data_IF_344289403785
#
_entry.id   IF_344289403785
#
_cell.length_a   1.000
_cell.length_b   1.000
_cell.length_c   1.000
_cell.angle_alpha   90.00
_cell.angle_beta   90.00
_cell.angle_gamma   90.00
#
_symmetry.space_group_name_H-M   'P 1'
#
loop_
_entity.id
_entity.type
_entity.pdbx_description
1 polymer ?
#
# COMPACT_ATOMS: atom_id res chain seq x y z
N UNK A 1 -8.60 -5.05 -7.70
CA UNK A 1 -7.81 -4.41 -8.25
C UNK A 1 -6.01 -4.42 -7.68
N UNK A 2 -6.86 -3.26 -6.30
CA UNK A 2 -5.41 -3.44 -4.95
C UNK A 2 -4.70 -4.62 -4.70
N UNK A 3 -5.50 -5.55 -4.29
CA UNK A 3 -5.57 -7.23 -3.83
C UNK A 3 -4.78 -7.53 -5.06
N UNK A 4 -5.38 -7.71 -6.47
CA UNK A 4 -4.43 -8.16 -7.80
C UNK A 4 -3.42 -7.77 -7.75
N UNK A 5 -2.42 -7.27 -7.37
CA UNK A 5 -1.51 -6.19 -7.55
C UNK A 5 -0.68 -6.76 -6.19
N UNK A 6 -0.77 -6.91 -5.42
CA UNK A 6 -0.13 -7.64 -3.89
C UNK A 6 0.05 -8.87 -3.66
N UNK A 7 -1.30 -9.94 -4.38
CA UNK A 7 -1.07 -11.38 -4.22
C UNK A 7 0.11 -12.00 -4.23
N UNK A 8 1.12 -12.60 -3.18
CA UNK A 8 -0.08 -13.36 -2.45
C UNK A 8 0.18 -12.74 -1.45
N UNK A 9 0.38 -11.47 -1.00
CA UNK A 9 0.28 -10.53 0.45
C UNK A 9 -1.28 -10.12 0.46
N UNK A 10 -1.58 -10.09 1.95
CA UNK A 10 -2.72 -10.00 2.39
C UNK A 10 -2.77 -8.18 2.39
N UNK A 11 -3.88 -7.12 2.12
CA UNK A 11 -4.11 -6.16 2.59
C UNK A 11 -4.69 -6.50 4.35
N UNK A 12 -4.53 -6.17 5.28
CA UNK A 12 -4.67 -6.09 6.61
C UNK A 12 -5.18 -4.15 6.95
N UNK A 13 -5.18 -3.59 6.27
CA UNK A 13 -5.41 -2.54 6.70
C UNK A 13 -5.60 -1.41 5.34
N UNK A 14 -6.34 -0.26 5.54
CA UNK A 14 -6.28 0.77 3.98
C UNK A 14 -6.92 2.07 4.83
N UNK A 15 -5.74 3.36 5.14
CA UNK A 15 -6.24 4.20 5.46
C UNK A 15 -6.28 5.99 4.11
N UNK A 16 -6.81 6.66 4.40
CA UNK A 16 -7.28 7.36 3.73
C UNK A 16 -6.65 8.79 4.05
N UNK A 17 -5.73 9.57 3.48
CA UNK A 17 -5.08 10.67 4.19
C UNK A 17 -5.63 11.78 2.70
N UNK A 18 -6.17 12.47 3.98
CA UNK A 18 -6.48 13.93 2.94
C UNK A 18 -5.54 15.01 3.69
N UNK A 19 -4.91 15.91 2.41
CA UNK A 19 -4.00 16.49 2.84
C UNK A 19 -4.77 18.02 2.53
N UNK A 20 -4.24 19.31 3.14
CA UNK A 20 -4.63 20.42 2.99
C UNK A 20 -4.80 21.17 1.42
N UNK A 21 -4.51 20.61 1.08
CA UNK A 21 -4.05 20.87 -0.70
C UNK A 21 -5.31 20.10 -1.65
N UNK A 22 -5.76 19.17 -0.97
CA UNK A 22 -6.73 18.56 -1.39
C UNK A 22 -6.62 17.25 -1.90
N UNK A 23 -5.39 16.93 -1.77
CA UNK A 23 -5.08 15.78 -2.51
C UNK A 23 -5.23 14.53 -1.31
N UNK A 24 -5.04 12.86 -2.55
CA UNK A 24 -5.42 11.99 -1.33
C UNK A 24 -4.12 11.28 -1.42
N UNK A 25 -3.69 10.31 -0.25
CA UNK A 25 -2.99 9.24 -0.07
C UNK A 25 -3.68 8.28 0.39
N UNK A 26 -3.00 7.33 -0.45
CA UNK A 26 -4.22 5.88 0.10
C UNK A 26 -2.58 5.14 0.59
N UNK A 27 -3.15 4.79 2.20
CA UNK A 27 -2.07 3.81 2.65
C UNK A 27 -2.68 2.86 2.89
N UNK A 28 -2.02 1.73 2.67
CA UNK A 28 -2.19 -0.06 2.40
C UNK A 28 -1.48 -0.48 3.47
N UNK A 29 -2.26 -1.01 4.68
CA UNK A 29 -1.12 -2.32 5.60
C UNK A 29 -1.36 -3.52 4.74
N UNK A 30 -0.26 -4.07 4.78
CA UNK A 30 0.33 -5.26 4.08
C UNK A 30 0.54 -6.25 5.27
N UNK A 31 0.60 -7.93 5.55
CA UNK A 31 0.16 -8.79 6.46
C UNK A 31 2.06 -8.54 6.68
N UNK A 32 2.41 -8.47 8.11
CA UNK A 32 3.60 -8.51 8.49
C UNK A 32 4.36 -9.65 8.27
N UNK A 33 3.76 -10.76 8.24
CA UNK A 33 4.12 -12.02 7.81
C UNK A 33 4.73 -12.43 6.23
N UNK A 34 4.13 -11.83 5.11
CA UNK A 34 4.50 -11.32 4.05
C UNK A 34 5.97 -10.72 3.94
N UNK A 35 6.27 -9.76 4.65
CA UNK A 35 6.98 -8.73 4.54
C UNK A 35 8.55 -8.84 3.74
N UNK A 36 9.33 -10.26 4.38
CA UNK A 36 10.18 -10.87 3.95
C UNK A 36 10.14 -10.88 2.08
N UNK A 37 8.87 -11.30 1.76
CA UNK A 37 8.54 -11.22 -0.05
C UNK A 37 8.17 -10.77 -0.80
N UNK A 38 7.60 -8.89 0.24
CA UNK A 38 7.37 -7.61 -0.19
C UNK A 38 7.81 -6.80 -0.48
N UNK A 39 9.13 -6.72 0.65
CA UNK A 39 9.14 -5.11 1.13
C UNK A 39 10.10 -4.65 -0.15
N UNK A 40 10.91 -5.83 -1.02
CA UNK A 40 11.59 -5.09 -2.06
C UNK A 40 10.54 -4.63 -3.37
N UNK A 41 9.29 -5.03 -3.81
CA UNK A 41 8.24 -4.43 -4.81
C UNK A 41 7.37 -3.58 -4.13
N UNK A 42 6.92 -3.01 -3.13
CA UNK A 42 7.02 -1.72 -2.55
C UNK A 42 6.77 -0.82 -3.06
N UNK A 43 7.29 -0.34 -3.57
CA UNK A 43 7.59 1.04 -4.53
C UNK A 43 7.15 0.74 -5.99
N UNK A 44 7.82 -0.43 -6.61
CA UNK A 44 6.98 -1.04 -7.55
C UNK A 44 5.45 -1.22 -7.49
N UNK A 45 5.02 -1.60 -6.82
CA UNK A 45 2.94 -1.70 -6.28
C UNK A 45 2.69 -0.23 -6.62
N UNK A 46 3.20 0.69 -5.81
CA UNK A 46 3.13 2.22 -6.07
C UNK A 46 3.56 2.47 -7.10
N UNK A 47 4.08 2.29 -7.93
CA UNK A 47 4.18 2.78 -9.47
C UNK A 47 3.21 2.25 -10.41
N UNK A 48 2.62 0.62 -10.26
CA UNK A 48 2.08 -0.28 -11.11
C UNK A 48 0.03 1.08 -10.77
N UNK A 49 0.12 0.83 -9.61
CA UNK A 49 -0.79 1.17 -9.08
C UNK A 49 -1.51 2.59 -9.72
N UNK A 50 -0.38 3.72 -9.25
CA UNK A 50 -0.45 5.01 -9.91
C UNK A 50 -0.46 4.88 -11.66
N UNK A 51 -0.18 4.40 -12.63
CA UNK A 51 0.30 4.17 -13.99
C UNK A 51 -1.46 3.58 -13.93
N UNK A 52 -1.96 2.96 -13.46
CA UNK A 52 -3.36 1.86 -14.04
C UNK A 52 -4.33 3.10 -13.31
N UNK A 53 -4.63 3.49 -12.36
CA UNK A 53 -5.87 4.13 -11.79
C UNK A 53 -5.36 5.78 -11.41
N UNK A 54 -4.38 6.21 -11.47
CA UNK A 54 -3.71 7.65 -11.74
C UNK A 54 -4.01 7.79 -9.70
N UNK A 55 -4.01 7.24 -8.89
CA UNK A 55 -4.36 7.15 -7.85
C UNK A 55 -2.58 7.07 -6.81
N UNK A 56 -2.23 7.69 -6.03
CA UNK A 56 -1.38 7.63 -4.88
C UNK A 56 -1.41 6.42 -3.91
N UNK A 57 -1.06 5.83 -4.27
CA UNK A 57 -1.18 4.88 -2.92
C UNK A 57 0.91 4.26 -2.32
N UNK A 58 0.52 4.26 -0.99
CA UNK A 58 1.69 4.34 -0.53
C UNK A 58 1.60 2.81 0.39
N UNK A 59 2.30 1.49 0.37
CA UNK A 59 2.30 0.18 1.03
C UNK A 59 3.41 0.23 1.97
N UNK A 60 3.01 0.00 3.70
CA UNK A 60 3.27 0.33 4.55
C UNK A 60 2.97 -1.48 5.57
N UNK A 61 3.75 -1.76 6.54
CA UNK A 61 3.21 -3.05 7.39
C UNK A 61 2.46 -2.28 8.65
N UNK A 62 1.82 -3.04 9.21
CA UNK A 62 1.35 -1.88 10.64
C UNK A 62 2.59 -2.18 11.86
N UNK A 63 2.48 -1.51 11.77
CA UNK A 63 3.42 -1.22 13.28
C UNK A 63 2.98 -1.91 14.86
N UNK A 64 3.93 -2.80 14.99
CA UNK A 64 2.94 -3.22 16.04
C UNK A 64 3.26 -2.44 17.02
N UNK A 65 2.29 -1.46 17.95
CA UNK A 65 1.90 -1.14 19.20
C UNK A 65 2.72 -1.60 20.12
N UNK A 66 3.88 -1.90 20.67
CA UNK A 66 4.66 -2.58 21.55
C UNK A 66 3.24 -2.09 23.11
#
# INVERSE_FOLDING_TARGET
MLEDVVYPAEIVGKRVRYRVDGSKIIKIFLDPKERNNTEYKLETFSGVYRKLAGKDVVFEYPVMEA
#
